data_IF_593060516314
#
_entry.id   IF_593060516314
#
_cell.length_a   1.000
_cell.length_b   1.000
_cell.length_c   1.000
_cell.angle_alpha   90.00
_cell.angle_beta   90.00
_cell.angle_gamma   90.00
#
_symmetry.space_group_name_H-M   'P 1'
#
loop_
_entity.id
_entity.type
_entity.pdbx_description
1 polymer ?
#
# COMPACT_ATOMS: atom_id res chain seq x y z
N UNK A 1 73.33 -34.81 10.73
CA UNK A 1 71.96 -35.29 10.91
C UNK A 1 71.74 -34.48 12.33
N UNK A 2 70.96 -33.29 12.39
CA UNK A 2 69.42 -33.23 12.30
C UNK A 2 69.51 -31.36 12.16
N UNK A 3 68.03 -31.81 11.05
CA UNK A 3 67.98 -30.33 10.54
C UNK A 3 66.65 -29.47 11.22
N UNK A 4 66.57 -28.30 12.29
CA UNK A 4 65.85 -27.42 12.44
C UNK A 4 64.81 -26.93 12.03
N UNK A 5 63.68 -27.26 12.26
CA UNK A 5 62.58 -26.32 11.50
C UNK A 5 62.18 -25.28 12.04
N UNK A 6 62.61 -23.76 11.84
CA UNK A 6 61.90 -22.76 12.51
C UNK A 6 61.20 -21.57 11.82
N UNK A 7 61.10 -22.06 10.53
CA UNK A 7 60.90 -20.60 9.26
C UNK A 7 59.03 -20.56 8.82
N UNK A 8 57.86 -21.70 9.31
CA UNK A 8 56.91 -21.64 8.87
C UNK A 8 56.07 -21.20 9.68
N UNK A 9 56.44 -21.13 11.07
CA UNK A 9 55.49 -20.33 12.17
C UNK A 9 55.49 -18.73 12.12
N UNK A 10 56.52 -17.83 11.52
CA UNK A 10 56.58 -17.15 11.63
C UNK A 10 56.50 -16.45 10.20
N UNK A 11 56.39 -17.17 8.85
CA UNK A 11 55.32 -16.68 7.88
C UNK A 11 53.78 -16.83 7.83
N UNK A 12 53.27 -17.76 8.64
CA UNK A 12 51.96 -17.60 9.02
C UNK A 12 51.15 -16.53 10.37
N UNK A 13 51.76 -15.90 10.91
CA UNK A 13 51.92 -14.58 11.79
C UNK A 13 51.76 -13.57 11.25
N UNK A 14 52.92 -13.81 10.16
CA UNK A 14 53.24 -12.39 9.56
C UNK A 14 51.41 -12.33 8.44
N UNK A 15 51.70 -13.49 8.21
CA UNK A 15 50.42 -12.76 6.82
C UNK A 15 49.22 -13.15 7.15
N UNK A 16 48.77 -13.75 8.70
CA UNK A 16 47.83 -13.57 9.59
C UNK A 16 47.23 -11.66 9.94
N UNK A 17 48.51 -11.13 10.23
CA UNK A 17 48.61 -10.07 10.13
C UNK A 17 48.29 -9.08 9.35
N UNK A 18 48.91 -8.79 8.59
CA UNK A 18 48.67 -8.66 7.32
C UNK A 18 46.78 -8.74 6.64
N UNK A 19 46.87 -10.26 6.76
CA UNK A 19 45.10 -10.00 6.30
C UNK A 19 44.27 -9.70 7.40
N UNK A 20 44.45 -8.91 8.48
CA UNK A 20 43.90 -8.29 9.84
C UNK A 20 44.06 -7.01 9.25
N UNK A 21 44.65 -6.59 9.30
CA UNK A 21 45.27 -5.20 9.02
C UNK A 21 44.37 -4.85 7.75
N UNK A 22 44.63 -5.96 6.77
CA UNK A 22 43.87 -5.06 5.34
C UNK A 22 42.22 -5.57 5.77
N UNK A 23 41.36 -5.95 6.12
CA UNK A 23 40.70 -6.22 7.01
C UNK A 23 39.93 -4.64 7.87
N UNK A 24 40.87 -4.71 8.27
CA UNK A 24 40.54 -3.54 9.49
C UNK A 24 40.70 -2.08 8.79
N UNK A 25 41.47 -1.94 7.46
CA UNK A 25 41.52 -0.73 6.21
C UNK A 25 40.05 -0.91 5.63
N UNK A 26 40.02 -2.46 4.84
CA UNK A 26 38.72 -1.84 4.61
C UNK A 26 37.85 -1.71 5.17
N UNK A 27 37.14 -2.58 6.12
CA UNK A 27 36.24 -1.47 7.41
C UNK A 27 36.38 -0.37 7.61
N UNK A 28 37.72 0.31 7.88
CA UNK A 28 38.14 1.87 7.85
C UNK A 28 37.68 3.05 6.72
N UNK A 29 37.78 2.04 5.45
CA UNK A 29 37.53 2.40 4.22
C UNK A 29 35.74 2.44 3.43
N UNK A 30 35.05 1.26 3.72
CA UNK A 30 34.17 1.17 3.80
C UNK A 30 33.17 2.25 5.17
N UNK A 31 33.61 2.66 6.62
CA UNK A 31 33.08 3.43 7.00
C UNK A 31 33.62 4.82 7.20
N UNK A 32 34.79 5.10 6.63
CA UNK A 32 34.67 6.77 5.85
C UNK A 32 33.91 7.21 5.06
N UNK A 33 34.15 5.96 3.53
CA UNK A 33 33.62 6.55 2.94
C UNK A 33 31.94 6.37 2.95
N UNK A 34 31.19 6.03 4.15
CA UNK A 34 29.82 6.23 4.38
C UNK A 34 30.21 7.63 4.97
N UNK A 35 30.67 8.20 5.41
CA UNK A 35 30.89 9.66 6.10
C UNK A 35 31.39 10.74 5.37
N UNK A 36 32.22 10.61 4.75
CA UNK A 36 32.53 11.11 3.23
C UNK A 36 32.23 11.10 2.40
N UNK A 37 30.85 11.59 1.57
CA UNK A 37 30.42 11.24 -0.16
C UNK A 37 30.13 12.46 -0.55
N UNK A 38 30.95 12.92 -1.06
CA UNK A 38 30.46 14.49 -2.09
C UNK A 38 29.53 15.01 -1.76
N UNK A 39 30.31 15.99 -0.97
CA UNK A 39 30.59 18.05 -1.27
C UNK A 39 31.07 18.40 -2.15
N UNK A 40 29.94 18.52 -3.06
CA UNK A 40 30.26 19.39 -4.28
C UNK A 40 29.82 20.85 -4.25
N UNK A 41 30.86 21.76 -3.78
CA UNK A 41 30.79 23.09 -3.99
C UNK A 41 30.24 23.67 -5.56
N UNK A 42 29.16 24.13 -5.05
CA UNK A 42 28.60 25.25 -6.19
C UNK A 42 28.25 26.58 -5.42
N UNK A 43 28.88 27.22 -5.41
CA UNK A 43 29.38 28.77 -5.09
C UNK A 43 28.43 29.35 -6.70
N UNK A 44 27.56 30.17 -6.81
CA UNK A 44 27.21 31.26 -6.27
C UNK A 44 25.32 31.30 -7.17
N UNK A 45 24.92 32.62 -6.56
CA UNK A 45 24.74 33.72 -6.01
C UNK A 45 23.35 33.94 -5.22
N UNK A 46 23.59 34.60 -4.45
CA UNK A 46 22.41 35.60 -3.52
C UNK A 46 22.28 36.56 -4.30
N UNK A 47 20.51 37.12 -4.57
CA UNK A 47 21.04 38.61 -5.29
C UNK A 47 19.87 37.95 -6.67
N UNK A 48 18.92 38.02 -6.90
CA UNK A 48 18.12 39.00 -7.92
C UNK A 48 16.45 38.15 -8.04
N UNK A 49 15.62 38.06 -7.59
CA UNK A 49 14.89 37.83 -7.71
C UNK A 49 13.12 37.56 -6.69
N UNK A 50 13.19 38.16 -5.72
CA UNK A 50 12.47 38.29 -4.58
C UNK A 50 11.71 39.39 -4.44
N UNK A 51 11.24 40.51 -6.24
CA UNK A 51 10.56 41.62 -6.79
C UNK A 51 9.26 41.22 -7.62
N UNK A 52 9.33 39.90 -8.11
CA UNK A 52 8.57 40.04 -9.09
C UNK A 52 7.02 39.28 -8.70
N UNK A 53 6.69 38.22 -7.50
CA UNK A 53 6.04 37.72 -7.12
C UNK A 53 4.79 38.64 -5.81
N UNK A 54 5.20 39.89 -5.73
CA UNK A 54 4.73 40.93 -5.30
C UNK A 54 3.50 41.64 -5.39
N UNK A 55 3.35 41.60 -7.50
CA UNK A 55 3.03 42.90 -7.39
C UNK A 55 1.75 42.49 -8.10
N UNK A 56 0.97 41.02 -7.84
CA UNK A 56 -0.60 40.26 -8.78
C UNK A 56 -1.66 40.36 -7.33
N UNK A 57 -1.60 40.96 -6.06
CA UNK A 57 -1.97 40.59 -5.07
C UNK A 57 -2.58 42.27 -3.79
N UNK A 58 -2.01 42.80 -4.02
CA UNK A 58 -2.04 44.32 -3.31
C UNK A 58 -2.23 45.21 -4.00
N UNK A 59 -4.14 45.24 -4.33
CA UNK A 59 -4.33 46.82 -4.80
C UNK A 59 -5.80 46.61 -4.37
N UNK A 60 -6.30 46.76 -2.89
CA UNK A 60 -7.29 46.95 -1.84
C UNK A 60 -7.45 46.69 -0.67
N UNK A 61 -7.06 48.31 0.05
CA UNK A 61 -7.03 47.84 1.79
C UNK A 61 -5.58 48.45 2.00
N UNK A 62 -5.35 49.84 2.10
CA UNK A 62 -4.64 50.56 2.75
C UNK A 62 -5.11 50.23 4.30
N UNK A 63 -4.39 50.80 5.37
CA UNK A 63 -4.32 51.27 6.49
C UNK A 63 -3.36 50.73 7.45
N UNK A 64 -2.50 51.62 8.13
CA UNK A 64 -1.31 51.41 9.13
C UNK A 64 -1.57 50.96 10.61
N UNK A 65 -0.74 50.73 10.93
CA UNK A 65 0.13 50.97 12.04
C UNK A 65 -0.48 49.66 13.40
N UNK A 66 0.93 48.84 13.69
CA UNK A 66 1.52 48.49 15.05
C UNK A 66 0.51 47.67 15.92
N UNK A 67 1.15 47.21 16.58
CA UNK A 67 1.11 46.37 17.85
C UNK A 67 1.71 44.95 17.83
N UNK A 68 2.17 44.52 19.23
CA UNK A 68 3.06 43.48 19.32
C UNK A 68 2.00 42.21 20.17
N UNK A 69 2.83 40.68 20.53
CA UNK A 69 2.51 39.50 21.32
C UNK A 69 1.21 39.71 21.96
N UNK A 70 0.67 38.55 21.23
CA UNK A 70 0.48 37.01 22.08
C UNK A 70 -0.36 35.70 21.69
N UNK A 71 0.58 35.10 21.66
CA UNK A 71 -0.15 33.30 21.89
C UNK A 71 -1.64 33.57 23.38
N UNK A 72 -2.57 33.38 22.76
CA UNK A 72 -3.31 32.90 24.03
C UNK A 72 -4.40 31.51 22.87
N UNK A 73 -4.46 30.31 23.74
CA UNK A 73 -5.41 28.97 23.77
C UNK A 73 -6.37 29.66 23.33
N UNK A 74 -7.13 29.16 22.08
CA UNK A 74 -8.70 29.18 22.42
C UNK A 74 -9.03 27.97 22.32
N UNK A 75 -9.38 27.28 23.82
CA UNK A 75 -10.59 26.38 23.91
C UNK A 75 -11.60 27.58 24.48
N UNK A 76 -12.83 27.01 23.64
CA UNK A 76 -14.19 27.48 23.62
C UNK A 76 -15.48 26.92 23.30
N UNK A 77 -15.74 27.27 24.85
CA UNK A 77 -16.86 25.78 25.24
C UNK A 77 -18.43 26.51 24.19
N UNK A 78 -18.81 25.49 23.67
CA UNK A 78 -20.40 25.50 23.42
C UNK A 78 -21.59 26.30 24.51
N UNK A 79 -21.73 27.57 24.21
CA UNK A 79 -22.92 28.15 24.67
C UNK A 79 -23.41 28.47 23.63
N UNK A 80 -25.26 27.77 23.62
CA UNK A 80 -25.76 28.72 22.69
C UNK A 80 -26.77 29.41 22.84
N UNK A 81 -26.55 30.48 22.38
CA UNK A 81 -27.66 31.72 22.04
C UNK A 81 -27.53 31.63 20.53
N UNK A 82 -28.71 32.36 20.08
CA UNK A 82 -29.21 32.69 18.75
C UNK A 82 -28.83 34.32 18.52
N UNK A 83 -27.80 34.47 17.59
CA UNK A 83 -27.62 35.54 16.86
C UNK A 83 -26.39 34.86 16.02
N UNK A 84 -27.01 35.03 14.44
CA UNK A 84 -25.99 34.71 13.10
C UNK A 84 -24.68 34.86 13.57
N UNK A 85 -23.98 33.76 13.27
CA UNK A 85 -23.00 32.87 13.17
C UNK A 85 -22.09 33.63 12.08
N UNK A 86 -21.51 34.42 11.75
CA UNK A 86 -21.04 34.50 10.63
C UNK A 86 -19.63 33.90 10.60
N UNK A 87 -19.95 32.83 10.03
CA UNK A 87 -19.13 31.47 9.72
C UNK A 87 -17.35 32.02 9.08
N UNK A 88 -16.72 32.90 10.06
CA UNK A 88 -15.56 33.60 9.48
C UNK A 88 -14.44 32.25 9.03
N UNK A 89 -14.20 31.94 7.50
CA UNK A 89 -13.51 30.79 7.09
C UNK A 89 -12.12 30.44 7.85
N UNK A 90 -11.88 29.20 8.61
CA UNK A 90 -10.59 29.77 9.37
C UNK A 90 -9.53 29.48 8.35
N UNK A 91 -8.70 30.56 7.99
CA UNK A 91 -7.31 30.65 6.49
C UNK A 91 -6.24 29.64 7.49
N UNK A 92 -5.57 28.78 6.38
CA UNK A 92 -4.76 27.78 7.11
C UNK A 92 -3.38 28.31 6.57
N UNK A 93 -2.44 28.71 7.19
CA UNK A 93 -0.78 28.99 6.73
C UNK A 93 -0.42 28.05 5.31
N UNK A 94 0.42 28.92 4.61
CA UNK A 94 1.31 27.22 3.62
C UNK A 94 1.79 26.72 4.25
N UNK A 95 2.48 25.71 4.08
CA UNK A 95 3.55 24.79 4.96
C UNK A 95 4.70 25.06 3.87
N UNK A 96 6.07 24.65 4.27
CA UNK A 96 6.86 24.91 3.65
C UNK A 96 7.15 23.21 2.97
N UNK A 97 7.84 24.18 1.51
CA UNK A 97 7.94 23.08 0.55
C UNK A 97 8.78 21.87 1.06
N UNK A 98 9.36 21.50 1.90
CA UNK A 98 9.78 20.39 2.70
C UNK A 98 9.13 19.36 3.24
N UNK A 99 8.12 19.66 3.29
CA UNK A 99 6.48 18.66 3.58
C UNK A 99 6.37 18.19 2.66
N UNK A 100 6.32 18.45 1.70
CA UNK A 100 5.57 17.74 0.16
C UNK A 100 5.29 16.55 0.45
N UNK A 101 6.43 15.75 0.78
CA UNK A 101 6.85 13.97 0.83
C UNK A 101 6.40 13.86 2.47
N UNK A 102 5.57 14.44 3.59
CA UNK A 102 5.24 14.00 4.67
C UNK A 102 3.84 13.25 4.52
N UNK A 103 3.80 12.11 5.15
CA UNK A 103 2.59 11.44 5.21
C UNK A 103 2.21 11.68 7.01
N UNK A 104 1.85 12.05 6.85
CA UNK A 104 1.15 12.70 8.99
C UNK A 104 1.09 11.59 9.32
N UNK A 105 0.65 10.16 9.06
CA UNK A 105 0.48 9.06 9.81
C UNK A 105 1.39 7.91 9.35
N UNK A 106 2.21 8.27 8.62
CA UNK A 106 2.64 6.97 8.03
C UNK A 106 4.37 7.56 7.80
N UNK A 107 4.69 8.48 8.49
CA UNK A 107 5.98 9.31 8.88
C UNK A 107 7.00 8.16 9.61
N UNK A 108 7.78 8.17 9.02
CA UNK A 108 8.60 6.55 9.66
C UNK A 108 10.03 7.35 10.76
N UNK A 109 10.05 8.64 10.34
CA UNK A 109 11.12 9.50 11.21
C UNK A 109 10.21 10.00 12.56
N UNK A 110 8.98 9.52 12.65
CA UNK A 110 8.11 10.01 13.64
C UNK A 110 8.06 8.81 14.59
N UNK A 111 8.14 7.63 14.23
CA UNK A 111 8.22 6.48 15.17
C UNK A 111 9.82 6.36 15.80
N UNK A 112 10.58 6.95 14.82
CA UNK A 112 12.04 6.85 15.84
C UNK A 112 12.25 7.71 17.15
N UNK A 113 11.12 9.16 16.55
CA UNK A 113 11.47 10.18 17.23
C UNK A 113 10.44 10.07 18.67
N UNK A 114 9.00 9.55 18.48
CA UNK A 114 8.03 8.68 19.42
C UNK A 114 8.91 7.91 20.20
N UNK A 115 10.16 6.79 19.78
CA UNK A 115 10.77 5.79 19.98
C UNK A 115 9.26 4.31 20.24
N UNK A 116 8.54 5.16 19.47
CA UNK A 116 7.89 3.34 19.74
C UNK A 116 8.32 2.11 19.29
N UNK A 117 7.85 1.32 20.49
CA UNK A 117 8.00 -0.19 20.36
C UNK A 117 7.77 -0.95 19.40
N UNK A 118 8.17 -0.66 17.96
CA UNK A 118 6.70 -1.44 17.10
C UNK A 118 7.46 -2.92 16.70
N UNK A 119 6.98 -4.34 16.53
CA UNK A 119 7.09 -5.81 15.81
C UNK A 119 7.24 -4.88 14.22
N UNK A 120 8.28 -5.12 14.14
CA UNK A 120 8.96 -4.90 12.65
C UNK A 120 8.68 -6.30 11.42
N UNK A 121 8.36 -7.51 12.45
CA UNK A 121 7.78 -8.70 11.86
C UNK A 121 6.68 -8.46 11.47
N UNK A 122 5.84 -8.24 12.02
CA UNK A 122 4.23 -7.70 12.01
C UNK A 122 3.74 -6.30 10.84
N UNK A 123 5.02 -6.04 10.40
CA UNK A 123 4.63 -4.76 9.24
C UNK A 123 4.08 -3.40 10.31
N UNK A 124 4.29 -3.01 11.44
CA UNK A 124 3.54 -2.47 12.29
C UNK A 124 4.30 -1.02 12.05
N UNK A 125 4.85 -1.34 11.22
CA UNK A 125 6.13 0.31 10.84
C UNK A 125 5.31 0.83 10.11
N UNK A 126 4.59 0.19 8.89
CA UNK A 126 3.73 0.79 7.77
C UNK A 126 2.33 1.14 8.08
N UNK A 127 2.09 0.59 9.34
CA UNK A 127 0.89 1.47 10.16
C UNK A 127 0.70 2.43 10.35
N UNK A 128 -0.52 3.04 11.04
CA UNK A 128 -0.73 4.48 11.00
C UNK A 128 -0.17 4.72 12.11
N UNK A 129 1.23 5.69 12.42
CA UNK A 129 0.99 6.21 13.67
C UNK A 129 1.01 7.90 13.56
N UNK A 130 0.01 8.25 14.06
CA UNK A 130 -0.62 9.75 13.90
C UNK A 130 0.21 10.56 15.32
N UNK A 131 1.16 12.04 14.57
CA UNK A 131 1.60 12.18 15.56
C UNK A 131 0.34 13.24 16.60
N UNK A 132 1.00 13.39 17.91
CA UNK A 132 0.18 14.12 18.68
C UNK A 132 0.02 15.79 18.64
N UNK A 133 -1.34 16.01 19.31
CA UNK A 133 -1.80 17.55 18.59
C UNK A 133 -0.64 18.59 18.34
N UNK A 134 0.23 18.94 19.39
CA UNK A 134 1.23 19.80 19.58
C UNK A 134 2.46 19.71 18.34
N UNK A 135 2.37 18.28 17.71
CA UNK A 135 3.01 18.40 16.60
C UNK A 135 2.86 18.05 15.18
N UNK A 136 1.21 18.02 15.11
CA UNK A 136 0.65 18.56 14.11
C UNK A 136 0.76 19.54 12.80
N UNK A 137 0.64 19.15 11.64
CA UNK A 137 1.32 20.77 10.31
C UNK A 137 -0.48 20.85 10.78
N UNK A 138 -0.97 22.34 11.05
CA UNK A 138 -2.30 23.39 10.61
C UNK A 138 -1.40 23.88 9.61
N UNK A 139 -1.40 23.05 8.10
CA UNK A 139 -1.00 24.36 7.08
C UNK A 139 -1.34 23.43 5.59
N UNK A 140 -1.43 24.16 4.91
CA UNK A 140 -1.47 23.55 3.33
C UNK A 140 -0.36 23.46 3.07
N UNK A 141 -0.41 22.09 2.03
CA UNK A 141 1.14 21.36 1.52
C UNK A 141 0.79 22.19 0.42
N UNK A 142 1.65 22.83 -0.56
CA UNK A 142 1.87 23.39 -1.63
C UNK A 142 2.00 22.34 -2.74
N UNK A 143 1.12 22.28 -3.93
CA UNK A 143 1.74 21.29 -5.15
C UNK A 143 3.54 21.23 -5.34
N UNK A 144 3.85 20.25 -5.49
CA UNK A 144 5.06 20.17 -6.05
C UNK A 144 5.51 20.86 -7.09
N UNK A 145 6.35 21.69 -7.27
CA UNK A 145 7.04 22.82 -8.22
C UNK A 145 7.09 21.93 -9.63
N UNK A 146 6.09 22.29 -10.60
CA UNK A 146 5.71 21.78 -12.07
C UNK A 146 4.99 20.57 -12.17
N UNK A 147 4.27 20.21 -11.36
CA UNK A 147 3.07 19.69 -10.77
C UNK A 147 2.02 20.32 -11.93
N UNK A 148 1.26 19.28 -12.88
CA UNK A 148 0.67 19.93 -13.78
C UNK A 148 -1.44 18.53 -13.19
N UNK A 149 -2.18 19.18 -13.64
CA UNK A 149 -3.23 19.57 -13.90
C UNK A 149 -3.41 17.58 -14.48
N UNK A 150 -3.56 16.40 -13.33
CA UNK A 150 -3.68 15.39 -13.69
C UNK A 150 -4.60 15.39 -15.22
N UNK A 151 -3.69 14.30 -16.00
CA UNK A 151 -4.63 13.42 -16.87
C UNK A 151 -6.15 13.19 -16.95
N UNK A 152 -7.15 13.21 -17.64
CA UNK A 152 -8.17 12.73 -17.14
C UNK A 152 -8.77 11.27 -17.67
N UNK A 153 -9.56 10.70 -17.57
CA UNK A 153 -10.12 9.32 -17.63
C UNK A 153 -10.73 9.90 -19.06
N UNK A 154 -10.63 8.66 -20.22
CA UNK A 154 -10.00 7.25 -20.31
C UNK A 154 -8.01 7.51 -20.65
N UNK A 155 -8.00 8.92 -21.05
CA UNK A 155 -6.05 8.57 -20.94
C UNK A 155 -5.36 8.43 -19.72
N UNK A 156 -6.01 8.67 -18.84
CA UNK A 156 -5.32 8.38 -17.66
C UNK A 156 -4.72 7.04 -17.67
N UNK A 157 -5.63 6.18 -17.88
CA UNK A 157 -5.19 5.12 -18.08
C UNK A 157 -3.86 4.71 -18.44
N UNK A 158 -3.81 4.99 -19.47
CA UNK A 158 -2.40 4.66 -20.36
C UNK A 158 -1.63 5.41 -19.95
N UNK A 159 -1.28 7.08 -19.68
CA UNK A 159 -0.28 8.15 -19.24
C UNK A 159 -0.70 8.92 -18.62
N UNK A 160 0.60 9.12 -17.61
CA UNK A 160 0.79 10.45 -16.25
C UNK A 160 1.50 10.92 -16.89
N UNK A 161 1.77 12.37 -16.47
CA UNK A 161 2.89 13.31 -16.00
C UNK A 161 3.71 12.43 -15.66
N UNK A 162 4.89 13.23 -15.95
CA UNK A 162 5.96 12.75 -15.40
C UNK A 162 6.40 13.55 -14.34
N UNK A 163 6.01 14.50 -14.45
CA UNK A 163 6.15 15.67 -13.49
C UNK A 163 5.71 15.66 -12.15
N UNK A 164 4.37 14.54 -12.16
CA UNK A 164 3.62 14.83 -11.00
C UNK A 164 3.69 13.37 -10.47
N UNK A 165 5.48 12.53 -10.72
CA UNK A 165 5.18 11.22 -9.99
C UNK A 165 7.03 12.04 -9.66
N UNK A 166 7.45 11.77 -8.34
CA UNK A 166 8.33 12.49 -7.66
C UNK A 166 9.49 11.44 -7.71
N UNK A 167 9.50 10.20 -7.67
CA UNK A 167 10.38 9.28 -7.56
C UNK A 167 9.96 8.20 -8.80
N UNK A 168 10.67 8.61 -10.11
CA UNK A 168 10.71 7.42 -11.20
C UNK A 168 11.82 6.47 -11.05
N UNK A 169 12.26 5.73 -9.78
CA UNK A 169 13.28 4.59 -9.84
C UNK A 169 12.71 3.39 -10.09
N UNK A 170 11.84 3.04 -10.16
CA UNK A 170 10.54 2.44 -10.26
C UNK A 170 10.43 1.96 -11.76
N UNK A 171 10.78 2.87 -12.09
CA UNK A 171 10.72 2.88 -13.89
C UNK A 171 12.16 1.97 -14.52
N UNK A 172 13.27 2.49 -13.87
CA UNK A 172 14.05 1.85 -14.17
C UNK A 172 14.31 0.26 -13.76
N UNK A 173 13.95 0.20 -12.64
CA UNK A 173 14.04 -1.13 -11.82
C UNK A 173 13.10 -2.16 -12.41
N UNK A 174 11.98 -1.65 -12.94
CA UNK A 174 10.80 -3.00 -13.68
C UNK A 174 10.62 -2.76 -15.15
N UNK A 175 11.74 -1.64 -15.74
CA UNK A 175 11.75 -1.71 -17.34
C UNK A 175 11.95 -3.03 -17.96
N UNK A 176 11.87 -3.94 -17.86
CA UNK A 176 12.35 -5.23 -18.22
C UNK A 176 10.68 -5.87 -18.39
N UNK A 177 9.60 -5.74 -17.56
CA UNK A 177 8.51 -6.00 -17.12
C UNK A 177 7.75 -5.20 -18.29
N UNK A 178 7.47 -4.08 -18.85
CA UNK A 178 6.74 -3.36 -19.52
C UNK A 178 5.66 -2.80 -18.74
N UNK A 179 5.95 -2.43 -17.11
CA UNK A 179 5.54 -2.12 -16.59
C UNK A 179 5.17 -0.72 -16.58
N UNK A 180 5.95 0.24 -16.99
CA UNK A 180 6.06 2.04 -17.43
C UNK A 180 6.78 2.40 -18.32
N UNK A 181 7.21 3.52 -19.70
CA UNK A 181 7.85 3.88 -20.28
C UNK A 181 7.56 5.15 -20.25
N UNK A 182 8.92 5.81 -19.75
CA UNK A 182 8.89 7.10 -19.69
C UNK A 182 9.37 8.01 -21.32
N UNK A 183 8.01 8.68 -21.55
CA UNK A 183 8.14 9.31 -22.90
C UNK A 183 7.98 11.12 -23.71
N UNK A 184 9.26 11.37 -23.20
CA UNK A 184 9.47 12.80 -22.92
C UNK A 184 8.34 13.36 -21.85
N UNK A 185 7.49 13.95 -21.83
CA UNK A 185 7.14 15.03 -20.31
C UNK A 185 5.86 13.55 -19.54
N UNK A 186 6.15 12.40 -20.57
CA UNK A 186 4.52 11.21 -20.17
C UNK A 186 5.30 9.93 -19.86
N UNK A 187 4.59 9.88 -18.51
CA UNK A 187 4.94 8.04 -17.96
C UNK A 187 3.82 7.25 -18.69
N UNK A 188 3.91 6.32 -19.54
CA UNK A 188 2.88 5.46 -20.24
C UNK A 188 3.17 4.03 -19.67
N UNK A 189 1.96 3.42 -20.01
CA UNK A 189 1.71 2.09 -19.50
C UNK A 189 1.05 1.49 -19.91
N UNK A 190 1.99 0.32 -20.51
CA UNK A 190 1.58 -0.55 -21.35
C UNK A 190 0.84 -1.60 -21.26
N UNK A 191 0.21 -1.55 -19.78
CA UNK A 191 -0.97 -2.52 -19.20
C UNK A 191 -0.07 -4.18 -19.30
N UNK A 192 1.11 -3.51 -18.81
CA UNK A 192 2.22 -5.02 -18.53
C UNK A 192 2.65 -5.12 -17.43
N UNK A 193 2.77 -6.43 -16.46
CA UNK A 193 2.53 -6.61 -15.08
C UNK A 193 3.74 -7.93 -15.05
N UNK A 194 3.91 -8.48 -13.84
CA UNK A 194 4.83 -9.47 -13.46
C UNK A 194 4.14 -11.23 -14.00
N UNK A 195 2.78 -11.10 -13.95
CA UNK A 195 2.18 -12.32 -14.31
C UNK A 195 0.81 -12.11 -15.71
N UNK A 196 0.96 -10.31 -15.93
CA UNK A 196 -0.06 -10.21 -17.19
C UNK A 196 1.07 -9.55 -18.03
N UNK A 197 1.90 -10.51 -18.63
CA UNK A 197 3.26 -10.32 -19.82
C UNK A 197 2.23 -9.43 -21.29
N UNK A 198 1.44 -10.38 -21.17
CA UNK A 198 0.57 -9.87 -22.44
C UNK A 198 -0.53 -8.67 -22.74
N UNK A 199 -0.72 -8.05 -20.96
CA UNK A 199 -1.54 -7.12 -20.74
C UNK A 199 -2.79 -6.96 -19.84
N UNK A 200 -3.07 -6.68 -19.02
CA UNK A 200 -4.23 -6.29 -18.05
C UNK A 200 -5.14 -6.51 -18.52
N UNK A 201 -5.97 -5.95 -19.39
CA UNK A 201 -6.89 -6.46 -20.20
C UNK A 201 -7.09 -7.97 -20.79
N UNK A 202 -5.98 -9.06 -20.71
CA UNK A 202 -5.97 -9.89 -21.28
C UNK A 202 -6.27 -11.26 -20.33
N UNK A 203 -5.78 -10.58 -18.85
CA UNK A 203 -5.50 -11.42 -17.82
C UNK A 203 -6.95 -11.25 -17.08
N UNK A 204 -7.54 -9.76 -17.10
CA UNK A 204 -8.85 -10.02 -16.50
C UNK A 204 -9.69 -10.59 -17.51
N UNK A 205 -9.55 -10.26 -18.44
CA UNK A 205 -10.65 -11.56 -19.34
C UNK A 205 -10.28 -12.91 -18.85
N UNK A 206 -9.54 -13.63 -19.07
CA UNK A 206 -8.71 -14.58 -18.54
C UNK A 206 -9.44 -14.85 -17.21
N UNK A 207 -9.73 -14.20 -16.23
CA UNK A 207 -10.23 -14.31 -14.22
C UNK A 207 -11.97 -14.67 -14.99
N UNK A 208 -12.33 -14.01 -15.65
CA UNK A 208 -13.52 -13.80 -16.18
C UNK A 208 -13.94 -15.18 -17.03
N UNK A 209 -13.03 -15.64 -17.64
CA UNK A 209 -12.86 -16.76 -18.50
C UNK A 209 -13.00 -18.23 -17.13
N UNK A 210 -12.20 -18.17 -16.42
CA UNK A 210 -11.82 -19.23 -15.59
C UNK A 210 -13.18 -19.08 -14.39
N UNK A 211 -13.58 -18.00 -14.49
CA UNK A 211 -14.89 -18.06 -13.69
C UNK A 211 -16.54 -18.01 -13.91
N UNK A 212 -16.64 -18.52 -15.93
CA UNK A 212 -17.44 -18.46 -16.39
C UNK A 212 -18.73 -17.34 -17.27
N UNK A 213 -17.81 -16.45 -16.54
CA UNK A 213 -18.67 -15.22 -16.85
C UNK A 213 -18.96 -15.35 -18.38
N UNK A 214 -20.27 -14.61 -19.37
CA UNK A 214 -20.39 -14.31 -20.39
C UNK A 214 -19.49 -13.54 -21.24
N UNK A 215 -19.28 -13.83 -22.09
CA UNK A 215 -18.09 -12.77 -23.10
C UNK A 215 -16.74 -12.38 -22.24
N UNK A 216 -16.40 -13.20 -21.42
CA UNK A 216 -15.33 -13.15 -20.70
C UNK A 216 -15.53 -11.62 -20.23
N UNK A 217 -16.27 -10.88 -19.77
CA UNK A 217 -16.20 -9.69 -18.73
C UNK A 217 -16.52 -9.86 -17.60
N UNK A 218 -15.84 -9.16 -17.04
CA UNK A 218 -15.42 -9.75 -15.35
C UNK A 218 -16.53 -9.06 -14.57
N UNK A 219 -17.42 -7.80 -15.38
CA UNK A 219 -18.39 -7.54 -14.62
C UNK A 219 -19.50 -8.13 -14.25
N UNK A 220 -19.79 -8.92 -15.05
CA UNK A 220 -20.73 -10.31 -15.07
C UNK A 220 -21.96 -9.81 -14.27
N UNK A 221 -22.69 -8.83 -15.42
CA UNK A 221 -23.80 -8.21 -15.20
C UNK A 221 -24.44 -7.26 -14.24
N UNK A 222 -23.03 -6.86 -13.75
CA UNK A 222 -23.39 -6.01 -12.56
C UNK A 222 -23.30 -7.03 -11.46
N UNK A 223 -22.79 -8.33 -11.11
CA UNK A 223 -22.66 -9.05 -10.33
C UNK A 223 -21.17 -8.76 -9.29
N UNK A 224 -20.01 -8.29 -10.29
CA UNK A 224 -19.34 -7.83 -9.75
C UNK A 224 -18.44 -6.19 -9.79
N UNK A 225 -18.88 -5.68 -8.95
CA UNK A 225 -18.55 -3.89 -9.22
C UNK A 225 -17.84 -3.60 -8.24
N UNK A 226 -16.94 -4.23 -7.14
CA UNK A 226 -15.76 -3.38 -6.35
C UNK A 226 -14.97 -4.64 -5.85
N UNK A 227 -13.71 -4.34 -6.50
CA UNK A 227 -12.21 -4.87 -6.29
C UNK A 227 -11.39 -4.95 -5.26
N UNK A 228 -10.44 -5.41 -4.35
CA UNK A 228 -9.50 -4.90 -3.45
C UNK A 228 -8.53 -5.71 -4.17
N UNK A 229 -7.56 -4.77 -4.53
CA UNK A 229 -6.38 -5.02 -5.15
C UNK A 229 -5.02 -4.78 -3.91
N UNK A 230 -4.53 -6.26 -3.47
CA UNK A 230 -3.91 -5.92 -2.66
C UNK A 230 -2.03 -6.25 -3.22
N UNK A 231 -1.67 -5.23 -3.01
CA UNK A 231 -0.40 -5.16 -3.86
C UNK A 231 -0.20 -4.83 -5.32
N UNK A 232 -0.74 -3.24 -5.44
CA UNK A 232 -1.14 -3.04 -7.12
C UNK A 232 -0.17 -2.71 -8.01
N UNK A 233 1.22 -2.34 -7.75
CA UNK A 233 2.44 -2.30 -8.10
C UNK A 233 1.87 -0.64 -8.98
N UNK A 234 1.60 -0.50 -10.09
CA UNK A 234 1.50 0.63 -10.94
C UNK A 234 0.25 1.04 -11.18
N UNK A 235 -1.26 -0.05 -10.70
CA UNK A 235 -2.12 0.04 -10.64
C UNK A 235 -2.61 -0.52 -12.19
N UNK A 236 -1.49 -1.21 -12.97
CA UNK A 236 -3.06 -1.38 -14.46
C UNK A 236 -4.03 -2.44 -14.06
N UNK A 237 -3.53 -3.06 -13.29
CA UNK A 237 -4.95 -3.95 -13.08
C UNK A 237 -6.66 -3.23 -12.93
N UNK A 238 -6.35 -2.37 -11.83
CA UNK A 238 -7.52 -1.53 -11.36
C UNK A 238 -7.60 -0.61 -12.57
N UNK A 239 -7.21 0.06 -13.03
CA UNK A 239 -7.19 0.86 -14.22
C UNK A 239 -7.72 0.24 -15.59
N UNK A 240 -7.05 -1.28 -16.03
CA UNK A 240 -8.01 -1.96 -17.05
C UNK A 240 -9.38 -2.24 -16.38
N UNK A 241 -10.00 -2.77 -15.29
CA UNK A 241 -11.30 -2.91 -14.79
C UNK A 241 -12.19 -2.08 -14.04
N UNK A 242 -11.45 -0.67 -15.01
CA UNK A 242 -12.81 0.83 -14.79
C UNK A 242 -13.17 0.62 -16.13
N UNK A 243 -12.54 0.50 -16.89
CA UNK A 243 -12.79 0.01 -18.26
C UNK A 243 -14.23 -0.87 -18.81
N UNK A 244 -14.46 -2.16 -17.55
CA UNK A 244 -15.56 -2.67 -17.43
C UNK A 244 -16.75 -2.71 -16.21
N UNK A 245 -16.75 -1.10 -15.72
CA UNK A 245 -17.38 -0.75 -15.25
C UNK A 245 -17.49 -1.21 -13.45
N UNK A 246 -16.01 -1.62 -13.08
CA UNK A 246 -15.50 -2.02 -12.05
C UNK A 246 -14.83 -1.17 -11.29
N UNK A 247 -14.85 -0.68 -10.32
CA UNK A 247 -13.91 -0.06 -9.14
C UNK A 247 -13.37 -0.45 -8.19
N UNK A 248 -12.29 -0.51 -8.52
CA UNK A 248 -11.10 -1.01 -7.78
C UNK A 248 -10.44 -0.34 -6.83
N UNK A 249 -10.60 -0.54 -5.21
CA UNK A 249 -9.31 -0.01 -4.20
C UNK A 249 -8.44 -0.61 -4.06
N UNK A 250 -6.95 0.08 -4.63
CA UNK A 250 -5.71 -0.36 -4.36
C UNK A 250 -5.27 -0.39 -3.32
N UNK A 251 -4.21 -0.89 -2.71
CA UNK A 251 -3.49 -1.54 -1.00
C UNK A 251 -2.19 -1.05 -1.84
N UNK A 252 -1.14 -0.70 -1.16
CA UNK A 252 0.44 -0.83 -1.07
C UNK A 252 0.69 0.12 0.43
N UNK A 253 2.17 -0.57 0.26
CA UNK A 253 2.83 -0.11 1.46
C UNK A 253 3.32 1.39 1.18
N UNK A 254 3.78 2.17 1.73
CA UNK A 254 4.56 3.09 1.49
C UNK A 254 6.20 2.62 1.72
N UNK A 255 6.58 1.88 0.89
CA UNK A 255 8.03 0.83 1.09
C UNK A 255 8.92 1.54 0.34
N UNK A 256 9.67 0.76 0.04
CA UNK A 256 11.36 1.48 -1.07
C UNK A 256 10.80 2.09 -2.47
N UNK A 257 9.36 1.47 -2.74
CA UNK A 257 9.25 1.81 -4.24
C UNK A 257 8.39 2.83 -4.08
N UNK A 258 8.01 3.77 -3.19
CA UNK A 258 7.86 5.18 -2.91
C UNK A 258 6.28 5.54 -4.10
N UNK A 259 6.29 4.91 -5.04
CA UNK A 259 5.12 5.60 -5.70
C UNK A 259 3.82 5.12 -6.16
N UNK A 260 4.22 3.87 -5.61
CA UNK A 260 2.17 2.76 -5.99
C UNK A 260 1.26 3.51 -5.93
N UNK A 261 0.96 4.02 -5.19
CA UNK A 261 -0.31 4.89 -4.13
C UNK A 261 -0.41 5.93 -5.38
N UNK A 262 0.89 6.63 -5.33
CA UNK A 262 0.69 8.05 -6.23
C UNK A 262 0.72 7.95 -8.00
N UNK A 263 0.80 6.57 -8.56
CA UNK A 263 0.45 6.05 -9.78
C UNK A 263 -0.80 5.77 -9.86
N UNK A 264 -1.44 4.92 -8.87
CA UNK A 264 -2.89 4.78 -8.96
C UNK A 264 -3.77 6.28 -9.10
N UNK A 265 -3.39 7.29 -8.34
CA UNK A 265 -4.23 8.39 -8.30
C UNK A 265 -4.14 8.69 -8.99
N UNK A 266 -2.47 9.16 -9.90
CA UNK A 266 -2.52 10.33 -11.55
C UNK A 266 -3.51 9.41 -12.29
N UNK A 267 -3.75 8.43 -12.32
CA UNK A 267 -4.86 7.45 -13.26
C UNK A 267 -6.00 7.22 -12.80
N UNK A 268 -6.49 7.83 -11.58
CA UNK A 268 -7.83 8.14 -11.88
C UNK A 268 -8.43 7.09 -10.76
N UNK A 269 -7.66 6.21 -10.09
CA UNK A 269 -7.70 4.57 -9.65
C UNK A 269 -7.72 4.59 -7.98
N UNK A 270 -9.06 4.81 -7.01
CA UNK A 270 -9.37 4.89 -6.10
C UNK A 270 -8.16 3.58 -5.29
N UNK A 271 -6.98 4.57 -4.12
CA UNK A 271 -6.28 3.82 -3.85
C UNK A 271 -5.73 4.61 -2.80
N UNK A 272 -5.03 3.89 -1.52
CA UNK A 272 -4.42 4.54 -0.22
C UNK A 272 -3.44 3.84 0.27
N UNK A 273 -2.55 3.91 1.38
CA UNK A 273 -1.62 3.27 1.57
C UNK A 273 -1.77 2.88 2.83
N UNK A 274 -1.32 1.37 2.88
CA UNK A 274 -1.47 0.29 4.24
C UNK A 274 -1.23 -0.85 3.98
N UNK A 275 -1.56 -1.68 4.83
CA UNK A 275 -0.74 -2.99 4.67
C UNK A 275 -1.75 -3.58 5.40
N UNK A 276 -1.37 -5.27 5.06
CA UNK A 276 -2.05 -6.22 6.20
C UNK A 276 -0.91 -6.74 7.48
N UNK A 277 -1.41 -5.78 8.13
CA UNK A 277 -0.52 -5.82 9.47
C UNK A 277 -1.05 -6.49 10.33
N UNK A 278 -1.02 -5.46 11.63
CA UNK A 278 -1.91 -6.13 13.17
C UNK A 278 -3.03 -5.35 13.15
N UNK A 279 -3.96 -4.74 12.03
CA UNK A 279 -5.03 -3.16 11.97
C UNK A 279 -6.20 -4.16 11.02
N UNK A 280 -7.30 -4.45 11.31
CA UNK A 280 -8.13 -4.52 10.43
C UNK A 280 -8.16 -3.54 9.06
N UNK A 281 -8.56 -3.83 7.73
CA UNK A 281 -8.65 -2.88 7.07
C UNK A 281 -9.60 -1.98 6.79
N UNK A 282 -9.88 -0.34 6.80
CA UNK A 282 -10.77 0.40 6.93
C UNK A 282 -12.46 -0.21 6.05
N UNK A 283 -12.34 -0.82 5.93
CA UNK A 283 -13.43 -1.34 4.98
C UNK A 283 -14.60 -2.35 6.14
N UNK A 284 -15.87 -1.72 6.07
CA UNK A 284 -16.80 -2.71 6.51
C UNK A 284 -16.80 -4.19 6.45
N UNK A 285 -17.26 -4.98 6.96
CA UNK A 285 -17.78 -6.22 6.33
C UNK A 285 -18.09 -6.45 4.96
N UNK A 286 -17.94 -7.61 4.36
CA UNK A 286 -18.42 -7.69 2.96
C UNK A 286 -18.16 -6.47 2.09
N UNK A 287 -17.75 -5.78 2.23
CA UNK A 287 -16.98 -4.57 1.11
C UNK A 287 -17.13 -5.01 -0.48
N UNK A 288 -16.08 -6.26 -0.51
CA UNK A 288 -15.71 -6.17 -1.86
C UNK A 288 -16.11 -8.08 -2.42
N UNK A 289 -16.54 -8.12 -3.74
CA UNK A 289 -17.13 -9.10 -4.61
C UNK A 289 -15.60 -10.05 -4.94
N UNK A 290 -14.42 -9.16 -4.92
CA UNK A 290 -13.31 -9.97 -5.79
C UNK A 290 -12.10 -9.07 -4.89
N UNK A 291 -11.75 -10.53 -4.09
CA UNK A 291 -10.25 -9.46 -3.34
C UNK A 291 -8.97 -10.33 -4.90
N UNK A 292 -7.82 -9.16 -5.02
CA UNK A 292 -7.31 -9.57 -5.80
C UNK A 292 -5.03 -9.44 -5.28
N UNK A 293 -4.51 -10.72 -5.75
CA UNK A 293 -3.42 -10.52 -5.41
C UNK A 293 -2.51 -11.08 -6.17
N UNK A 294 -1.94 -10.34 -6.83
CA UNK A 294 -0.39 -11.35 -8.09
C UNK A 294 0.81 -10.47 -7.60
N UNK A 295 1.54 -11.57 -6.96
CA UNK A 295 2.39 -11.22 -6.47
C UNK A 295 3.06 -10.28 -5.56
N UNK A 296 1.87 -10.21 -4.72
CA UNK A 296 2.05 -9.22 -3.40
C UNK A 296 2.87 -9.64 -2.24
N UNK A 297 3.03 -10.30 -2.04
CA UNK A 297 4.31 -10.91 -1.00
C UNK A 297 3.69 -10.68 0.53
N UNK A 298 2.55 -11.48 0.51
CA UNK A 298 1.47 -11.79 1.38
C UNK A 298 2.04 -12.98 1.82
N UNK A 299 2.80 -13.41 3.54
CA UNK A 299 2.73 -14.44 3.94
C UNK A 299 1.56 -14.77 4.19
N UNK A 300 0.43 -15.36 3.53
CA UNK A 300 -0.87 -15.60 4.11
C UNK A 300 -1.38 -16.90 4.92
N UNK A 301 -0.33 -17.60 5.80
CA UNK A 301 -0.16 -18.44 6.77
C UNK A 301 0.04 -18.33 7.98
N UNK A 302 1.00 -16.71 7.84
CA UNK A 302 0.96 -16.19 9.34
C UNK A 302 -0.06 -16.43 10.10
N UNK A 303 0.24 -16.28 11.41
CA UNK A 303 -0.62 -15.69 12.98
C UNK A 303 -1.77 -16.66 12.25
N UNK A 304 -1.88 -18.17 12.27
CA UNK A 304 -2.97 -19.08 12.05
C UNK A 304 -3.84 -18.47 10.91
N UNK A 305 -3.42 -17.72 9.79
CA UNK A 305 -3.96 -17.52 8.67
C UNK A 305 -4.79 -15.91 8.90
N UNK A 306 -4.61 -15.29 10.20
CA UNK A 306 -5.25 -13.93 10.06
C UNK A 306 -5.68 -13.25 8.73
N UNK A 307 -4.31 -12.93 8.27
CA UNK A 307 -4.45 -11.97 6.86
C UNK A 307 -5.52 -12.48 6.09
N UNK A 308 -5.78 -13.90 5.69
CA UNK A 308 -6.80 -14.15 4.93
C UNK A 308 -7.99 -14.24 5.63
N UNK A 309 -8.14 -14.42 7.07
CA UNK A 309 -9.39 -14.04 7.43
C UNK A 309 -9.60 -12.55 7.78
N UNK A 310 -8.74 -11.42 7.38
CA UNK A 310 -9.31 -10.24 7.41
C UNK A 310 -9.63 -10.04 6.25
N UNK A 311 -8.84 -10.84 5.45
CA UNK A 311 -9.87 -11.00 3.71
C UNK A 311 -11.14 -11.87 3.81
N UNK A 312 -11.55 -12.72 4.47
CA UNK A 312 -12.79 -13.27 4.69
C UNK A 312 -13.72 -12.17 4.83
N UNK A 313 -13.29 -11.32 5.98
CA UNK A 313 -14.15 -10.50 6.33
C UNK A 313 -14.53 -9.44 5.69
N UNK A 314 -13.60 -9.13 4.66
CA UNK A 314 -14.15 -8.06 3.99
C UNK A 314 -14.68 -8.79 2.66
N UNK A 315 -14.41 -9.52 2.13
CA UNK A 315 -15.15 -10.54 1.06
C UNK A 315 -16.97 -11.20 1.16
N UNK A 316 -17.43 -10.60 0.13
CA UNK A 316 -19.09 -10.79 0.10
C UNK A 316 -19.29 -11.98 0.35
N UNK A 317 -20.33 -12.73 0.97
CA UNK A 317 -20.79 -14.08 0.61
C UNK A 317 -20.95 -14.30 -1.36
N UNK A 318 -20.16 -15.64 -1.36
CA UNK A 318 -19.90 -16.10 -2.74
C UNK A 318 -18.83 -15.14 -3.42
N UNK A 319 -17.87 -14.52 -2.87
CA UNK A 319 -16.99 -13.42 -3.25
C UNK A 319 -15.56 -13.71 -3.46
N UNK A 320 -14.83 -13.87 -4.56
CA UNK A 320 -14.10 -14.30 -4.95
C UNK A 320 -12.75 -13.88 -4.65
N UNK A 321 -11.96 -15.01 -4.39
CA UNK A 321 -10.29 -14.24 -3.89
C UNK A 321 -9.50 -15.31 -5.55
N UNK A 322 -8.72 -14.00 -5.95
CA UNK A 322 -7.56 -14.46 -7.25
C UNK A 322 -6.45 -14.16 -6.97
N UNK A 323 -5.48 -15.09 -6.65
CA UNK A 323 -4.48 -15.37 -6.37
C UNK A 323 -3.28 -16.00 -7.33
N UNK A 324 -2.67 -14.94 -8.18
CA UNK A 324 -1.41 -15.25 -8.76
C UNK A 324 0.05 -15.12 -8.31
N UNK A 325 0.34 -16.24 -7.94
CA UNK A 325 1.83 -16.24 -7.38
C UNK A 325 2.76 -17.26 -7.74
N UNK A 326 3.79 -17.80 -7.79
CA UNK A 326 4.59 -18.99 -7.52
C UNK A 326 3.88 -20.30 -6.45
N UNK A 327 3.67 -19.88 -5.47
CA UNK A 327 2.94 -20.44 -4.87
C UNK A 327 1.75 -21.29 -5.27
N UNK A 328 1.31 -20.72 -6.10
CA UNK A 328 -0.01 -21.59 -7.13
C UNK A 328 0.43 -22.26 -8.09
N UNK A 329 1.16 -22.20 -8.75
CA UNK A 329 1.66 -22.64 -9.89
C UNK A 329 2.97 -23.93 -10.26
N UNK A 330 3.94 -23.47 -9.46
CA UNK A 330 5.60 -23.88 -9.38
C UNK A 330 5.45 -25.31 -8.77
N UNK A 331 6.59 -25.88 -8.47
CA UNK A 331 6.68 -27.31 -8.94
C UNK A 331 7.75 -27.47 -7.67
N UNK A 332 8.45 -26.76 -7.19
CA UNK A 332 9.43 -26.53 -5.82
C UNK A 332 8.84 -27.09 -4.79
N UNK A 333 9.69 -27.63 -3.80
CA UNK A 333 9.00 -28.20 -3.03
C UNK A 333 8.39 -27.17 -1.57
N UNK A 334 9.23 -25.84 -2.05
CA UNK A 334 8.56 -25.25 -1.11
C UNK A 334 7.59 -24.04 -1.33
N UNK A 335 7.31 -23.69 -2.34
CA UNK A 335 5.87 -23.54 -3.12
C UNK A 335 4.58 -24.56 -2.92
N UNK A 336 4.95 -25.65 -3.48
CA UNK A 336 4.31 -27.00 -2.58
C UNK A 336 3.58 -27.10 -1.56
N UNK A 337 4.94 -26.88 -0.60
CA UNK A 337 4.19 -27.02 0.71
C UNK A 337 3.53 -25.62 1.40
N UNK A 338 3.40 -24.97 1.08
CA UNK A 338 2.77 -23.42 1.21
C UNK A 338 1.25 -23.57 0.38
N UNK A 339 1.42 -24.18 -0.87
CA UNK A 339 0.05 -24.36 -1.75
C UNK A 339 -0.80 -25.46 -0.69
N UNK A 340 -0.44 -26.55 -0.63
CA UNK A 340 -1.28 -27.50 0.24
C UNK A 340 -1.35 -27.11 2.15
N UNK A 341 -0.78 -26.12 2.69
CA UNK A 341 -1.22 -25.41 3.65
C UNK A 341 -2.12 -24.56 3.44
N UNK A 342 -1.82 -23.88 2.74
CA UNK A 342 -3.04 -22.80 1.72
C UNK A 342 -4.04 -23.33 2.15
N UNK A 343 -3.94 -24.27 1.11
CA UNK A 343 -5.69 -25.08 0.59
C UNK A 343 -5.97 -25.65 1.78
N UNK A 344 -4.89 -26.28 2.50
CA UNK A 344 -5.57 -26.76 3.64
C UNK A 344 -6.51 -25.89 5.03
N UNK A 345 -6.00 -24.71 4.88
CA UNK A 345 -6.24 -23.34 5.42
C UNK A 345 -7.83 -22.87 4.82
N UNK A 346 -7.84 -23.06 3.87
CA UNK A 346 -8.87 -21.69 3.01
C UNK A 346 -10.05 -23.51 3.08
N UNK A 347 -9.99 -24.50 2.96
CA UNK A 347 -10.60 -25.86 2.58
C UNK A 347 -11.50 -25.75 4.72
N UNK A 348 -11.09 -25.68 5.18
CA UNK A 348 -11.07 -25.33 6.82
C UNK A 348 -11.68 -23.87 7.24
N UNK A 349 -11.74 -23.19 5.99
CA UNK A 349 -12.68 -21.99 6.31
C UNK A 349 -13.73 -22.46 5.15
N UNK A 350 -14.21 -22.99 4.88
CA UNK A 350 -15.23 -23.34 3.92
C UNK A 350 -14.92 -22.86 2.52
N UNK A 351 -13.91 -22.36 2.10
CA UNK A 351 -13.97 -21.74 0.71
C UNK A 351 -13.60 -23.45 -0.38
N UNK A 352 -13.85 -22.76 -1.24
CA UNK A 352 -13.62 -23.34 -2.37
C UNK A 352 -12.64 -23.22 -3.44
N UNK A 353 -12.50 -24.27 -4.40
CA UNK A 353 -11.33 -23.85 -5.77
C UNK A 353 -12.90 -23.65 -6.67
N UNK A 354 -12.97 -22.35 -7.11
CA UNK A 354 -13.80 -22.01 -8.45
C UNK A 354 -13.23 -22.15 -9.87
N UNK A 355 -11.79 -22.24 -9.53
CA UNK A 355 -10.65 -22.68 -10.79
C UNK A 355 -9.57 -22.10 -10.60
N UNK A 356 -8.69 -22.76 -11.13
CA UNK A 356 -6.88 -22.93 -11.11
C UNK A 356 -6.46 -23.43 -12.54
N UNK A 357 -5.82 -22.45 -13.17
CA UNK A 357 -5.38 -22.60 -14.50
C UNK A 357 -4.21 -21.74 -14.58
N UNK A 358 -3.33 -22.04 -15.65
CA UNK A 358 -1.96 -21.58 -15.59
C UNK A 358 -1.43 -21.12 -14.04
N UNK A 359 -0.94 -19.62 -14.04
CA UNK A 359 -0.30 -19.21 -13.07
C UNK A 359 -0.94 -18.43 -11.72
N UNK A 360 -2.53 -18.87 -11.97
CA UNK A 360 -3.81 -18.14 -11.37
C UNK A 360 -4.50 -19.37 -10.40
N UNK A 361 -4.87 -19.04 -9.57
CA UNK A 361 -5.98 -19.74 -8.18
C UNK A 361 -6.93 -18.69 -8.04
N UNK A 362 -8.49 -19.03 -8.28
CA UNK A 362 -9.34 -18.80 -7.56
C UNK A 362 -10.15 -19.51 -6.64
N UNK A 363 -10.47 -18.89 -5.43
CA UNK A 363 -11.18 -19.53 -4.56
C UNK A 363 -12.35 -18.30 -4.73
N UNK A 364 -13.49 -19.56 -4.15
CA UNK A 364 -14.57 -18.60 -3.66
C UNK A 364 -15.06 -18.81 -2.13
N UNK A 365 -15.82 -18.20 -1.90
CA UNK A 365 -16.26 -18.18 -0.28
C UNK A 365 -17.68 -18.44 -0.04
N UNK A 366 -18.14 -19.28 0.44
CA UNK A 366 -19.18 -20.28 0.48
C UNK A 366 -20.72 -18.63 0.69
N UNK A 367 -21.54 -19.35 0.15
CA UNK A 367 -22.98 -18.04 0.11
C UNK A 367 -23.99 -18.12 1.48
N UNK A 368 -23.67 -19.34 2.13
CA UNK A 368 -24.53 -19.40 3.33
C UNK A 368 -23.31 -19.78 4.78
N UNK A 369 -23.96 -19.96 5.80
CA UNK A 369 -23.52 -20.19 6.94
C UNK A 369 -23.51 -21.94 7.10
N UNK A 370 -23.99 -22.64 6.10
CA UNK A 370 -24.28 -23.76 6.38
C UNK A 370 -23.35 -24.83 6.32
N UNK A 371 -22.06 -24.45 6.03
CA UNK A 371 -20.45 -25.10 5.96
C UNK A 371 -19.90 -24.74 7.05
N UNK A 372 -20.22 -23.59 7.59
CA UNK A 372 -19.04 -22.68 8.99
C UNK A 372 -20.50 -23.97 10.32
N UNK A 373 -21.33 -24.05 10.56
CA UNK A 373 -22.15 -25.05 11.34
C UNK A 373 -22.09 -26.47 11.25
N UNK A 374 -21.62 -27.06 10.32
CA UNK A 374 -21.05 -28.45 9.88
C UNK A 374 -19.77 -29.27 10.32
N UNK A 375 -19.22 -27.76 10.83
CA UNK A 375 -17.92 -27.90 11.18
C UNK A 375 -17.63 -28.40 12.38
N UNK A 376 -16.61 -29.69 12.50
CA UNK A 376 -16.22 -30.49 13.63
C UNK A 376 -15.91 -29.77 14.89
N UNK A 377 -16.64 -29.84 15.81
CA UNK A 377 -15.81 -28.82 17.59
C UNK A 377 -14.49 -28.60 17.66
N UNK A 378 -13.68 -27.86 18.14
CA UNK A 378 -12.38 -27.71 17.72
C UNK A 378 -11.45 -27.12 16.64
N UNK A 379 -12.37 -27.21 15.45
CA UNK A 379 -11.82 -26.70 13.96
C UNK A 379 -11.54 -25.40 14.26
N UNK A 380 -9.63 -25.39 13.40
CA UNK A 380 -9.57 -23.71 13.81
C UNK A 380 -9.57 -23.42 12.17
N UNK A 381 -9.24 -21.88 11.52
CA UNK A 381 -9.71 -21.02 13.27
C UNK A 381 -11.25 -20.86 13.31
N UNK A 382 -11.43 -21.14 14.81
CA UNK A 382 -12.47 -20.53 15.38
C UNK A 382 -13.94 -19.69 14.61
N UNK A 383 -15.08 -19.77 14.56
CA UNK A 383 -15.89 -18.66 14.31
C UNK A 383 -15.83 -17.48 15.64
N UNK A 384 -16.11 -16.26 14.95
CA UNK A 384 -15.84 -15.40 16.02
C UNK A 384 -17.12 -14.88 17.24
N UNK A 385 -16.95 -14.44 18.48
CA UNK A 385 -17.41 -14.31 19.05
C UNK A 385 -18.96 -13.20 18.29
N UNK A 386 -19.55 -13.51 19.26
CA UNK A 386 -21.37 -12.68 18.98
C UNK A 386 -21.15 -11.37 19.32
N UNK A 387 -20.78 -11.35 20.24
CA UNK A 387 -20.38 -9.79 20.65
C UNK A 387 -18.71 -9.05 19.65
N UNK A 388 -18.32 -9.57 18.98
CA UNK A 388 -17.01 -8.71 18.21
C UNK A 388 -18.23 -8.10 16.41
N UNK A 389 -18.15 -6.87 16.53
CA UNK A 389 -18.57 -6.34 15.06
C UNK A 389 -17.64 -6.53 14.35
N UNK A 390 -18.10 -7.41 12.83
CA UNK A 390 -17.38 -7.22 11.88
C UNK A 390 -17.03 -5.80 11.25
N UNK A 391 -17.87 -4.87 11.35
CA UNK A 391 -18.05 -3.41 10.69
C UNK A 391 -17.00 -2.58 11.33
N UNK A 392 -16.78 -3.28 12.76
CA UNK A 392 -16.07 -1.86 13.73
C UNK A 392 -14.41 -1.91 13.33
N UNK A 393 -13.84 -1.24 12.31
CA UNK A 393 -12.80 -1.09 11.94
C UNK A 393 -11.12 -0.22 11.97
N UNK A 394 -11.87 0.94 12.84
CA UNK A 394 -11.21 2.01 12.39
C UNK A 394 -10.00 1.49 14.08
N UNK A 395 -9.16 1.27 14.39
CA UNK A 395 -8.09 1.31 15.45
C UNK A 395 -7.95 -0.06 16.00
N UNK A 396 -8.83 -0.92 15.02
CA UNK A 396 -9.34 -2.53 15.81
C UNK A 396 -8.15 -3.52 15.24
N UNK A 397 -7.85 -3.74 16.13
CA UNK A 397 -6.70 -5.26 15.84
C UNK A 397 -7.55 -6.44 15.23
N UNK A 398 -7.03 -7.35 14.03
CA UNK A 398 -7.45 -8.29 13.37
C UNK A 398 -7.73 -9.68 14.70
N UNK A 399 -8.49 -10.18 14.49
CA UNK A 399 -8.51 -11.64 14.92
C UNK A 399 -8.83 -13.01 14.09
N UNK A 400 -8.18 -14.16 14.63
CA UNK A 400 -7.89 -15.31 13.90
C UNK A 400 -9.39 -16.14 13.85
N UNK A 401 -10.20 -15.44 13.62
CA UNK A 401 -11.59 -16.23 13.72
C UNK A 401 -12.64 -15.88 12.45
N UNK A 402 -13.45 -16.43 11.86
CA UNK A 402 -14.22 -16.54 10.89
C UNK A 402 -15.73 -15.51 11.02
N UNK A 403 -16.00 -14.47 10.66
CA UNK A 403 -17.54 -14.03 10.87
C UNK A 403 -18.44 -14.42 10.12
N UNK A 404 -19.55 -15.16 10.90
CA UNK A 404 -20.71 -15.63 10.60
C UNK A 404 -21.84 -14.44 9.81
N UNK A 405 -22.17 -14.68 8.35
CA UNK A 405 -23.42 -14.55 8.07
C UNK A 405 -24.09 -14.14 9.11
N UNK A 406 -25.15 -12.47 8.50
CA UNK A 406 -26.51 -12.13 9.75
C UNK A 406 -27.46 -12.80 8.87
N UNK A 407 -28.53 -12.97 9.54
CA UNK A 407 -29.60 -13.42 8.53
C UNK A 407 -30.46 -12.82 7.45
N UNK A 408 -29.77 -11.20 7.83
CA UNK A 408 -30.36 -9.86 6.83
C UNK A 408 -29.31 -10.22 5.42
N UNK A 409 -28.46 -10.89 5.83
CA UNK A 409 -27.47 -10.94 4.52
C UNK A 409 -27.95 -12.21 3.89
N UNK A 410 -27.66 -13.13 4.18
CA UNK A 410 -28.29 -14.73 3.66
C UNK A 410 -29.93 -14.10 2.92
N UNK A 411 -30.44 -13.40 3.52
CA UNK A 411 -31.80 -12.78 2.53
C UNK A 411 -31.68 -12.17 1.21
N UNK A 412 -30.90 -11.50 1.47
CA UNK A 412 -30.40 -10.37 0.25
C UNK A 412 -30.30 -10.68 -1.21
N UNK A 413 -29.63 -12.05 -1.07
CA UNK A 413 -28.69 -12.96 -1.91
C UNK A 413 -29.95 -14.02 -2.31
N UNK A 414 -31.08 -13.58 -1.89
CA UNK A 414 -32.63 -14.68 -2.49
C UNK A 414 -33.23 -13.64 -3.78
N UNK A 415 -33.07 -12.44 -3.35
CA UNK A 415 -33.72 -11.64 -3.81
C UNK A 415 -33.23 -11.18 -4.85
N UNK A 416 -32.17 -11.29 -5.36
CA UNK A 416 -31.29 -11.11 -6.34
C UNK A 416 -31.50 -12.69 -7.28
N UNK A 417 -31.57 -13.54 -7.28
CA UNK A 417 -31.82 -14.97 -8.25
C UNK A 417 -32.91 -15.47 -8.73
#
# INVERSE_FOLDING_TARGET
MMRGRSDGTQKKRLITSVCVVAIFLGFLYVYSGSIFGSTNRGTSALEYGSRSLRRLGSSYLGGDEDADGKQDESSTRFGLENGEDVITPKSFPVCDDRHSELIPCLDRHLIYQMRLKLDLSLMEHYERHCPLPERRYNCLIPPPRGYKVPIKWPESRDQVWKANIPHTHLAHEKSDQNWMVVKGEKIVFPGGGTHFHYGADKYIASIANMLNFSHNNINNEGRLRTVLDVGCGVASFGAYLLSSDVITMSLAPNDVHQNQIQFALERGIPAYLGVLGTKRLPYPSRSFELAHCSRCRIDWLQRDGILLLELDRLLRPGGYFAYSSPEAYAQDEEDLRIWRDMSALVERMCWTIASKRNQTVIWQKPLTNDCYMERKPGTLPPLCQSGDNPDKVWGVSMEACITPYSDRECLLLFSLA
#
